data_IF_980841823207
#
_entry.id   IF_980841823207
#
_cell.length_a   1.000
_cell.length_b   1.000
_cell.length_c   1.000
_cell.angle_alpha   90.00
_cell.angle_beta   90.00
_cell.angle_gamma   90.00
#
_symmetry.space_group_name_H-M   'P 1'
#
loop_
_entity.id
_entity.type
_entity.pdbx_description
1 polymer ?
#
# COMPACT_ATOMS: atom_id res chain seq x y z
N UNK A 1 28.53 -16.59 9.50
CA UNK A 1 27.97 -15.19 8.59
C UNK A 1 29.18 -14.27 8.32
N UNK A 2 28.80 -13.91 6.69
CA UNK A 2 29.54 -12.65 6.51
C UNK A 2 28.93 -11.27 6.74
N UNK A 3 29.65 -10.68 6.73
CA UNK A 3 29.72 -9.05 6.97
C UNK A 3 28.70 -8.33 6.12
N UNK A 4 28.24 -8.79 4.65
CA UNK A 4 27.37 -8.40 4.24
C UNK A 4 26.13 -8.88 4.70
N UNK A 5 26.16 -10.45 4.68
CA UNK A 5 24.59 -10.87 5.48
C UNK A 5 24.39 -10.45 6.70
N UNK A 6 25.30 -9.91 7.87
CA UNK A 6 24.56 -9.19 8.93
C UNK A 6 24.30 -7.99 8.87
N UNK A 7 24.54 -7.09 7.37
CA UNK A 7 24.11 -5.67 7.18
C UNK A 7 22.47 -5.81 7.05
N UNK A 8 22.49 -6.68 5.88
CA UNK A 8 21.15 -7.54 5.26
C UNK A 8 20.35 -7.67 6.65
N UNK A 9 20.27 -8.61 7.17
CA UNK A 9 19.62 -9.24 8.68
C UNK A 9 19.38 -7.59 9.36
N UNK A 10 20.21 -6.81 9.25
CA UNK A 10 19.52 -5.70 9.99
C UNK A 10 19.00 -4.72 9.37
N UNK A 11 18.82 -4.17 8.17
CA UNK A 11 18.12 -3.65 7.76
C UNK A 11 16.85 -4.37 7.35
N UNK A 12 16.75 -5.37 7.31
CA UNK A 12 15.58 -6.12 7.50
C UNK A 12 14.73 -5.73 8.41
N UNK A 13 15.31 -6.24 9.65
CA UNK A 13 15.21 -5.89 10.89
C UNK A 13 14.43 -4.73 11.25
N UNK A 14 15.31 -3.56 10.54
CA UNK A 14 14.78 -2.25 10.87
C UNK A 14 13.68 -1.79 10.00
N UNK A 15 13.46 -2.43 8.61
CA UNK A 15 12.18 -2.32 8.06
C UNK A 15 11.09 -2.97 8.78
N UNK A 16 11.15 -3.78 9.24
CA UNK A 16 10.15 -4.64 10.35
C UNK A 16 9.76 -3.96 10.80
N UNK A 17 10.27 -3.49 12.07
CA UNK A 17 10.17 -2.20 13.06
C UNK A 17 9.24 -1.18 12.67
N UNK A 18 9.76 -0.25 11.48
CA UNK A 18 9.60 0.38 11.04
C UNK A 18 7.75 0.44 11.09
N UNK A 19 7.64 -0.90 10.05
CA UNK A 19 6.39 -1.30 9.40
C UNK A 19 5.32 -1.66 10.45
N UNK A 20 5.92 -2.09 11.78
CA UNK A 20 5.02 -2.34 13.06
C UNK A 20 5.06 -0.89 13.89
N UNK A 21 5.63 0.08 13.75
CA UNK A 21 5.31 1.23 14.31
C UNK A 21 4.85 2.08 13.33
N UNK A 22 4.76 2.08 12.10
CA UNK A 22 3.69 2.58 11.48
C UNK A 22 2.24 2.11 11.01
N UNK A 23 2.37 1.08 11.15
CA UNK A 23 0.52 0.76 11.31
C UNK A 23 0.54 0.79 12.35
N UNK A 24 0.66 0.89 13.69
CA UNK A 24 0.46 0.96 14.96
C UNK A 24 0.16 2.41 14.71
N UNK A 25 0.85 3.27 14.57
CA UNK A 25 0.40 4.58 14.49
C UNK A 25 -0.84 4.97 13.95
N UNK A 26 -1.03 4.09 12.47
CA UNK A 26 -2.60 4.39 11.84
C UNK A 26 -3.24 3.65 12.54
N UNK A 27 -3.80 2.62 13.04
CA UNK A 27 -4.88 2.08 13.70
C UNK A 27 -5.00 3.36 15.26
N UNK A 28 -4.29 4.18 15.64
CA UNK A 28 -4.50 4.63 16.41
C UNK A 28 -4.89 5.88 15.96
N UNK A 29 -4.38 6.66 14.77
CA UNK A 29 -4.58 7.64 14.46
C UNK A 29 -6.10 7.88 14.03
N UNK A 30 -6.63 6.19 13.23
CA UNK A 30 -7.66 5.95 13.09
C UNK A 30 -8.85 6.03 14.47
N UNK A 31 -8.33 5.20 15.57
CA UNK A 31 -9.30 5.56 16.47
C UNK A 31 -9.36 6.73 17.59
N UNK A 32 -8.21 7.60 17.15
CA UNK A 32 -8.50 9.22 17.49
C UNK A 32 -9.93 9.63 16.76
N UNK A 33 -9.26 9.77 15.51
CA UNK A 33 -10.54 10.28 14.37
C UNK A 33 -11.85 9.90 14.76
N UNK A 34 -12.21 8.41 15.02
CA UNK A 34 -13.67 7.95 15.42
C UNK A 34 -14.04 8.60 17.18
N UNK A 35 -13.02 8.74 17.85
CA UNK A 35 -13.43 9.28 19.23
C UNK A 35 -13.55 10.73 19.31
N UNK A 36 -12.94 11.60 18.33
CA UNK A 36 -13.59 12.50 18.14
C UNK A 36 -14.72 13.39 17.66
N UNK A 37 -15.65 12.20 17.04
CA UNK A 37 -16.91 12.37 16.62
C UNK A 37 -17.95 11.80 17.34
N UNK A 38 -17.60 10.67 18.34
CA UNK A 38 -18.55 10.25 19.39
C UNK A 38 -18.71 8.86 19.01
N UNK A 39 -18.26 8.64 17.59
CA UNK A 39 -18.80 6.80 17.09
C UNK A 39 -17.25 6.22 16.63
N UNK A 40 -17.16 5.38 17.52
CA UNK A 40 -16.50 4.31 17.67
C UNK A 40 -16.77 3.02 16.16
N UNK A 41 -15.30 2.93 15.35
CA UNK A 41 -15.82 1.66 14.45
C UNK A 41 -16.44 2.52 13.15
N UNK A 42 -16.63 3.90 12.97
CA UNK A 42 -16.93 4.54 11.76
C UNK A 42 -16.15 5.39 10.91
N UNK A 43 -15.48 4.90 10.44
CA UNK A 43 -14.58 5.50 9.28
C UNK A 43 -14.58 6.41 8.25
N UNK A 44 -16.23 6.53 7.92
CA UNK A 44 -16.66 7.61 6.80
C UNK A 44 -16.21 8.88 6.86
N UNK A 45 -16.70 9.33 8.52
CA UNK A 45 -15.75 11.10 8.79
C UNK A 45 -14.08 11.30 7.97
N UNK A 46 -13.25 9.83 8.13
CA UNK A 46 -12.14 10.49 7.69
C UNK A 46 -11.95 9.76 6.03
N UNK A 47 -12.35 8.87 5.82
CA UNK A 47 -12.98 8.39 4.07
C UNK A 47 -14.30 8.29 3.89
N UNK A 48 -15.16 9.33 3.62
CA UNK A 48 -16.00 9.91 2.66
C UNK A 48 -16.46 9.96 1.37
N UNK A 49 -17.26 8.87 0.72
CA UNK A 49 -16.92 8.22 -0.60
C UNK A 49 -17.58 9.87 -1.38
N UNK A 50 -17.48 10.45 -0.88
CA UNK A 50 -18.11 12.07 -1.84
C UNK A 50 -16.33 12.75 -1.43
N UNK A 51 -15.66 12.74 -0.89
CA UNK A 51 -14.57 13.28 -0.81
C UNK A 51 -13.15 12.83 -1.97
N UNK A 52 -12.57 13.35 -2.08
CA UNK A 52 -11.42 13.51 -2.90
C UNK A 52 -10.42 12.80 -2.02
N UNK A 53 -9.20 12.28 -3.00
CA UNK A 53 -8.24 11.43 -2.07
C UNK A 53 -7.60 12.67 -1.28
N UNK A 54 -7.15 14.04 -1.67
CA UNK A 54 -6.63 15.18 -1.13
C UNK A 54 -7.13 15.71 0.31
N UNK A 55 -8.82 15.51 -0.36
CA UNK A 55 -9.32 16.04 1.17
C UNK A 55 -9.08 15.15 2.53
N UNK A 56 -9.28 13.95 1.72
CA UNK A 56 -9.27 12.27 3.02
C UNK A 56 -7.92 12.47 3.30
N UNK A 57 -6.77 12.35 2.92
CA UNK A 57 -5.18 13.20 3.22
C UNK A 57 -5.03 14.37 4.14
N UNK A 58 -6.16 14.88 4.03
CA UNK A 58 -5.96 16.55 5.08
C UNK A 58 -6.21 16.21 6.38
N UNK A 59 -7.86 15.58 6.00
CA UNK A 59 -8.58 15.12 7.26
C UNK A 59 -7.38 14.16 8.10
N UNK A 60 -6.41 13.16 7.41
CA UNK A 60 -6.61 12.54 8.01
C UNK A 60 -4.85 12.42 8.73
N UNK A 61 -4.11 13.61 7.85
CA UNK A 61 -2.77 14.41 8.09
C UNK A 61 -2.98 14.59 9.93
N UNK A 62 -4.33 15.24 10.18
CA UNK A 62 -4.44 16.05 11.40
C UNK A 62 -4.41 14.92 12.66
N UNK A 63 -4.19 13.68 12.26
CA UNK A 63 -3.94 12.52 13.69
C UNK A 63 -2.18 12.19 13.70
N UNK A 64 -1.52 13.14 12.73
CA UNK A 64 -0.28 12.89 12.95
C UNK A 64 0.72 14.34 13.27
N UNK A 65 1.24 14.69 14.41
CA UNK A 65 1.83 15.60 14.71
C UNK A 65 3.05 15.89 13.61
N UNK A 66 3.10 16.83 13.36
CA UNK A 66 3.66 17.80 12.15
C UNK A 66 4.03 17.13 11.12
N UNK A 67 2.53 16.08 10.46
CA UNK A 67 2.42 15.72 9.61
C UNK A 67 2.58 17.22 8.01
N UNK A 68 3.18 16.80 7.04
CA UNK A 68 3.29 17.44 5.58
C UNK A 68 2.60 16.54 4.81
N UNK A 69 1.70 17.08 4.14
CA UNK A 69 0.03 16.77 3.01
C UNK A 69 1.01 17.61 1.41
N UNK A 70 0.75 16.44 0.82
CA UNK A 70 1.14 16.91 -0.87
C UNK A 70 0.33 15.88 -1.21
N UNK A 71 -0.48 17.14 -1.99
CA UNK A 71 -2.09 16.53 -2.62
C UNK A 71 -1.17 16.19 -4.05
N UNK A 72 -0.52 16.46 -4.83
CA UNK A 72 -0.19 16.65 -6.37
C UNK A 72 1.56 16.48 -6.03
N UNK A 73 2.09 16.30 -7.38
CA UNK A 73 3.68 16.34 -7.39
C UNK A 73 4.16 17.76 -8.28
N UNK A 74 2.94 18.52 -8.33
CA UNK A 74 2.98 19.83 -8.86
C UNK A 74 3.20 20.72 -7.69
N UNK A 75 3.31 20.02 -6.52
CA UNK A 75 2.98 21.15 -5.38
C UNK A 75 4.54 21.32 -4.76
N UNK A 76 4.94 22.68 -4.56
CA UNK A 76 6.16 22.80 -3.93
C UNK A 76 6.68 21.99 -3.53
N UNK A 77 8.21 21.48 -3.25
CA UNK A 77 8.78 20.66 -2.36
C UNK A 77 8.00 19.21 -2.73
N UNK A 78 6.83 18.40 -3.26
CA UNK A 78 6.07 17.49 -3.37
C UNK A 78 6.59 16.16 -4.11
N UNK A 79 6.90 16.91 -5.91
CA UNK A 79 7.76 16.19 -6.57
C UNK A 79 8.07 14.68 -6.19
N UNK A 80 8.88 14.69 -5.74
CA UNK A 80 9.93 13.25 -4.94
C UNK A 80 9.25 12.44 -4.46
N UNK A 81 8.10 12.74 -3.68
CA UNK A 81 6.99 11.80 -3.52
C UNK A 81 6.05 10.95 -4.26
N UNK A 82 6.24 11.72 -5.38
CA UNK A 82 5.55 10.53 -6.61
C UNK A 82 6.40 9.97 -7.13
N UNK A 83 6.83 8.60 -6.70
CA UNK A 83 7.42 7.43 -7.54
C UNK A 83 7.00 6.59 -7.58
N UNK A 84 7.68 5.68 -8.55
CA UNK A 84 7.60 4.30 -8.56
C UNK A 84 7.77 3.48 -7.67
N UNK A 85 6.94 2.43 -7.03
CA UNK A 85 7.25 1.41 -6.85
C UNK A 85 7.45 -0.14 -7.48
N UNK A 86 8.03 -0.93 -7.38
CA UNK A 86 7.99 -2.32 -7.10
C UNK A 86 6.98 -3.43 -6.53
N UNK A 87 6.72 -4.02 -7.41
CA UNK A 87 5.60 -4.77 -6.81
C UNK A 87 6.49 -6.13 -5.99
N UNK A 88 5.43 -6.71 -5.11
CA UNK A 88 6.34 -7.95 -4.28
C UNK A 88 6.53 -8.87 -4.66
N UNK A 89 5.75 -9.40 -5.75
CA UNK A 89 5.75 -10.30 -7.13
C UNK A 89 6.22 -10.18 -8.38
N UNK A 90 6.71 -11.02 -9.01
CA UNK A 90 6.83 -10.97 -10.48
C UNK A 90 5.58 -10.64 -11.05
N UNK A 91 5.37 -9.41 -11.32
CA UNK A 91 4.01 -8.33 -11.59
C UNK A 91 4.27 -8.37 -13.68
N UNK A 92 3.53 -8.67 -14.38
CA UNK A 92 3.27 -8.24 -15.64
C UNK A 92 1.97 -7.44 -16.26
N UNK A 93 2.29 -6.95 -17.14
CA UNK A 93 1.30 -6.33 -17.51
C UNK A 93 -0.01 -6.90 -17.73
N UNK A 94 -1.21 -6.96 -18.41
CA UNK A 94 -2.49 -7.61 -18.63
C UNK A 94 -2.22 -8.90 -20.05
N UNK A 95 -1.58 -8.49 -21.21
CA UNK A 95 -0.65 -9.27 -21.73
C UNK A 95 0.15 -9.57 -22.14
N UNK A 96 1.24 -9.53 -20.96
CA UNK A 96 2.92 -9.61 -21.43
C UNK A 96 3.55 -10.21 -20.55
N UNK A 97 5.21 -10.86 -21.10
CA UNK A 97 6.10 -11.69 -20.07
C UNK A 97 6.70 -10.16 -19.47
N UNK A 98 6.43 -8.67 -19.74
CA UNK A 98 7.14 -8.07 -19.15
C UNK A 98 6.79 -7.94 -17.22
N UNK A 99 8.19 -7.68 -16.55
CA UNK A 99 7.65 -6.93 -15.39
C UNK A 99 7.69 -5.66 -15.40
N UNK A 100 6.46 -5.63 -14.40
CA UNK A 100 6.13 -3.64 -14.20
C UNK A 100 6.27 -3.30 -13.07
N UNK A 101 6.42 -2.11 -12.68
CA UNK A 101 6.33 -1.56 -11.52
C UNK A 101 4.87 -0.63 -11.12
N UNK A 102 4.76 0.17 -10.59
CA UNK A 102 3.12 1.06 -10.42
C UNK A 102 3.90 2.24 -9.90
N UNK A 103 3.35 3.54 -9.96
CA UNK A 103 3.47 4.98 -9.72
C UNK A 103 2.71 5.03 -8.52
N UNK A 104 3.18 5.87 -7.28
CA UNK A 104 2.59 6.40 -6.27
C UNK A 104 1.87 7.62 -6.70
N UNK A 105 0.68 7.52 -7.12
CA UNK A 105 0.46 8.97 -7.95
C UNK A 105 -0.39 9.85 -6.99
N UNK A 106 -0.85 9.54 -5.97
CA UNK A 106 -2.23 9.97 -5.46
C UNK A 106 -1.82 10.73 -3.98
N UNK A 107 -2.73 11.86 -3.38
CA UNK A 107 -2.14 12.62 -2.50
C UNK A 107 -1.44 11.45 -1.70
N UNK A 108 -0.11 12.31 -0.58
CA UNK A 108 0.36 11.75 0.18
C UNK A 108 0.84 12.45 1.84
N UNK A 109 0.76 11.81 2.66
CA UNK A 109 1.12 12.21 3.89
C UNK A 109 2.38 12.10 4.38
N UNK A 110 3.41 12.82 4.79
CA UNK A 110 4.65 12.73 4.73
C UNK A 110 4.61 12.66 6.70
N UNK A 111 5.41 11.64 7.09
CA UNK A 111 5.52 12.02 8.99
C UNK A 111 7.05 12.06 9.11
N UNK A 112 7.20 12.69 10.02
CA UNK A 112 8.36 13.24 10.43
C UNK A 112 9.84 12.46 10.59
N UNK A 113 9.40 10.89 10.59
CA UNK A 113 10.44 10.02 10.51
C UNK A 113 10.77 9.84 9.13
N UNK A 114 9.88 10.80 8.21
CA UNK A 114 10.30 9.74 6.74
C UNK A 114 9.05 9.22 5.81
N UNK A 115 8.97 8.68 6.75
CA UNK A 115 7.49 7.23 6.26
C UNK A 115 6.36 8.53 5.45
N UNK A 116 5.71 7.76 4.96
CA UNK A 116 4.84 8.04 3.89
C UNK A 116 3.48 7.36 3.87
N UNK A 117 2.14 8.08 3.80
CA UNK A 117 0.75 7.63 3.63
C UNK A 117 -0.04 8.12 2.38
N UNK A 118 0.20 7.03 1.30
CA UNK A 118 -0.69 7.57 0.18
C UNK A 118 -2.05 7.07 0.57
N UNK A 119 -2.83 8.10 0.53
CA UNK A 119 -4.16 7.84 0.47
C UNK A 119 -5.07 7.92 -0.96
N UNK A 120 -5.66 6.91 -1.13
CA UNK A 120 -6.96 6.45 -2.31
C UNK A 120 -8.52 6.79 -1.81
N UNK A 121 -9.08 7.40 -1.87
CA UNK A 121 -10.42 7.87 -1.67
C UNK A 121 -11.37 6.94 -2.78
N UNK A 122 -12.09 6.43 -2.77
CA UNK A 122 -12.99 5.58 -3.87
C UNK A 122 -14.30 6.55 -3.58
N UNK A 123 -15.00 6.81 -4.45
CA UNK A 123 -16.24 7.46 -4.92
C UNK A 123 -17.45 6.40 -4.24
N UNK A 124 -16.94 4.99 -4.05
CA UNK A 124 -17.73 4.28 -3.56
C UNK A 124 -17.30 3.03 -2.55
N UNK A 125 -17.74 2.25 -1.58
CA UNK A 125 -16.96 1.73 -0.75
C UNK A 125 -17.40 0.19 -1.49
N UNK A 126 -18.56 -0.02 -2.02
CA UNK A 126 -19.04 -1.13 -2.78
C UNK A 126 -18.29 -1.24 -4.62
N UNK A 127 -17.42 -1.54 -5.04
CA UNK A 127 -17.31 -1.77 -6.51
C UNK A 127 -17.20 -2.78 -7.09
N UNK A 128 -17.14 -3.14 -8.40
CA UNK A 128 -17.60 -4.24 -8.53
C UNK A 128 -16.62 -4.56 -9.96
N UNK A 129 -16.06 -4.81 -10.57
CA UNK A 129 -15.05 -4.93 -11.59
C UNK A 129 -15.53 -6.62 -12.58
N UNK A 130 -16.85 -6.58 -13.59
CA UNK A 130 -16.43 -7.62 -14.33
C UNK A 130 -16.04 -7.98 -15.16
N UNK A 131 -14.20 -7.18 -15.45
CA UNK A 131 -13.13 -7.64 -16.41
C UNK A 131 -12.17 -7.55 -15.95
N UNK A 132 -12.18 -8.16 -14.69
CA UNK A 132 -11.44 -8.72 -13.66
C UNK A 132 -10.85 -10.34 -14.32
N UNK A 133 -9.82 -10.68 -14.09
CA UNK A 133 -9.71 -11.91 -14.24
C UNK A 133 -8.82 -13.51 -12.94
N UNK A 134 -9.13 -14.27 -13.35
CA UNK A 134 -8.56 -15.14 -12.24
C UNK A 134 -7.32 -14.84 -12.54
N UNK A 135 -6.67 -15.17 -11.01
CA UNK A 135 -4.80 -14.44 -11.19
C UNK A 135 -4.36 -15.55 -10.52
N UNK A 136 -3.25 -15.67 -10.94
CA UNK A 136 -2.02 -16.22 -10.63
C UNK A 136 -1.38 -15.97 -8.77
N UNK A 137 -0.59 -16.47 -8.04
CA UNK A 137 -0.10 -16.16 -6.65
C UNK A 137 1.00 -14.80 -7.05
N UNK A 138 1.40 -14.09 -8.40
CA UNK A 138 1.86 -12.88 -8.79
C UNK A 138 1.18 -11.85 -8.77
N UNK A 139 -0.29 -12.19 -8.89
CA UNK A 139 -1.11 -11.30 -9.83
C UNK A 139 -1.50 -11.34 -11.22
N UNK A 140 -0.67 -12.22 -11.83
CA UNK A 140 -1.11 -12.00 -13.37
C UNK A 140 -2.02 -13.30 -13.57
N UNK A 141 -3.03 -12.26 -14.64
CA UNK A 141 -4.30 -13.16 -15.26
C UNK A 141 -3.79 -14.69 -15.84
N UNK A 142 -4.23 -15.80 -15.10
CA UNK A 142 -4.13 -17.23 -15.83
C UNK A 142 -4.58 -16.82 -17.36
N UNK A 143 -4.09 -17.94 -18.05
CA UNK A 143 -4.07 -17.98 -19.55
C UNK A 143 -4.51 -19.71 -19.62
N UNK A 144 -5.48 -19.99 -20.69
CA UNK A 144 -5.59 -21.21 -21.06
C UNK A 144 -4.71 -21.58 -22.12
N UNK A 145 -4.56 -22.91 -22.31
CA UNK A 145 -3.86 -23.33 -23.49
C UNK A 145 -3.75 -22.51 -25.44
N UNK A 146 -4.80 -22.17 -25.28
CA UNK A 146 -5.33 -21.21 -26.25
C UNK A 146 -4.82 -19.52 -25.91
N UNK A 147 -4.50 -19.61 -24.88
CA UNK A 147 -3.96 -17.96 -24.72
C UNK A 147 -5.07 -17.34 -24.20
N UNK A 148 -6.33 -17.23 -24.30
CA UNK A 148 -7.50 -16.77 -23.42
C UNK A 148 -7.19 -16.87 -22.11
N UNK A 149 -7.77 -15.34 -21.39
CA UNK A 149 -7.85 -15.18 -20.11
C UNK A 149 -8.91 -15.38 -19.54
N UNK A 150 -8.93 -16.17 -18.43
CA UNK A 150 -10.05 -16.30 -17.60
C UNK A 150 -10.63 -15.61 -16.36
N UNK A 151 -11.88 -15.05 -17.43
CA UNK A 151 -12.82 -13.16 -16.87
C UNK A 151 -13.29 -14.11 -15.41
N UNK A 152 -13.00 -13.10 -14.45
CA UNK A 152 -14.14 -12.98 -13.06
C UNK A 152 -14.05 -11.51 -12.98
N UNK A 153 -15.77 -11.56 -12.16
CA UNK A 153 -15.90 -10.58 -11.28
C UNK A 153 -15.44 -10.74 -10.14
N UNK A 154 -14.85 -9.40 -10.16
CA UNK A 154 -14.32 -9.10 -8.77
C UNK A 154 -15.19 -7.77 -8.08
N UNK A 155 -15.98 -7.95 -6.49
CA UNK A 155 -16.50 -7.13 -6.16
C UNK A 155 -15.17 -6.47 -4.53
N UNK A 156 -15.08 -5.18 -4.52
CA UNK A 156 -14.35 -4.91 -3.15
C UNK A 156 -15.40 -4.04 -2.84
N UNK A 157 -15.05 -3.70 -1.28
CA UNK A 157 -15.93 -3.42 -0.33
C UNK A 157 -15.31 -2.11 0.79
N UNK A 158 -14.13 -1.74 0.23
CA UNK A 158 -13.56 -0.95 1.36
C UNK A 158 -13.29 0.52 0.44
N UNK A 159 -13.70 1.45 1.69
CA UNK A 159 -13.53 3.25 0.96
C UNK A 159 -12.89 3.68 0.45
N UNK A 160 -11.73 3.51 1.25
CA UNK A 160 -9.95 3.89 0.86
C UNK A 160 -9.06 2.93 0.98
N UNK A 161 -8.18 2.73 0.38
CA UNK A 161 -7.01 2.34 0.28
C UNK A 161 -6.23 3.02 0.74
N UNK A 162 -4.89 2.57 1.63
CA UNK A 162 -3.75 3.23 2.01
C UNK A 162 -2.51 2.62 1.42
N UNK A 163 -1.58 3.12 1.14
CA UNK A 163 -0.63 2.85 0.55
C UNK A 163 0.52 3.46 1.75
N UNK A 164 1.35 2.41 2.35
CA UNK A 164 2.56 3.07 3.26
C UNK A 164 3.88 2.63 2.63
N UNK A 165 4.71 3.34 3.16
CA UNK A 165 6.27 3.44 2.97
C UNK A 165 6.45 3.78 3.83
N UNK A 166 7.12 3.15 4.44
CA UNK A 166 8.02 2.62 5.90
C UNK A 166 9.82 3.14 6.11
N UNK A 167 9.88 3.56 4.64
CA UNK A 167 11.30 4.47 4.73
C UNK A 167 11.48 5.44 3.49
N UNK A 168 10.04 6.03 2.94
CA UNK A 168 10.01 7.17 2.43
C UNK A 168 11.01 7.15 1.55
N UNK A 169 11.54 7.93 0.86
CA UNK A 169 12.45 7.96 -0.58
C UNK A 169 13.64 7.11 -0.50
N UNK A 170 13.65 6.51 0.60
CA UNK A 170 15.04 5.21 0.51
C UNK A 170 14.42 4.14 0.29
N UNK A 171 15.57 3.66 -1.03
CA UNK A 171 15.54 2.25 -1.27
C UNK A 171 15.20 1.18 -0.09
N UNK A 172 14.41 0.23 -0.20
CA UNK A 172 14.06 -0.66 -1.50
C UNK A 172 12.97 0.01 -2.31
N UNK A 173 11.95 0.93 -2.00
CA UNK A 173 10.53 1.28 -2.43
C UNK A 173 10.27 0.36 -3.58
N UNK A 174 9.90 -1.08 -3.11
CA UNK A 174 9.15 -2.23 -3.08
C UNK A 174 8.10 -2.40 -2.40
N UNK A 175 6.67 -2.92 -2.31
CA UNK A 175 6.17 -3.53 -1.91
C UNK A 175 6.56 -5.08 -1.48
N UNK A 176 6.25 -5.32 0.06
CA UNK A 176 6.82 -6.33 1.02
C UNK A 176 8.20 -6.15 1.18
N UNK A 177 8.93 -5.17 1.10
CA UNK A 177 10.36 -5.00 1.44
C UNK A 177 10.06 -3.78 2.19
N UNK A 178 9.64 -2.20 1.80
CA UNK A 178 9.06 -1.40 2.41
C UNK A 178 8.22 -0.04 2.38
N UNK A 179 7.30 -0.88 1.26
CA UNK A 179 5.68 -0.56 1.18
C UNK A 179 4.76 -1.74 1.27
N UNK A 180 3.55 -1.05 1.49
CA UNK A 180 2.35 -2.22 1.93
C UNK A 180 0.92 -1.76 1.31
N UNK A 181 0.19 -2.02 1.17
CA UNK A 181 -1.03 -1.60 1.82
C UNK A 181 -2.41 -1.99 2.44
N UNK A 182 -2.94 -1.36 2.63
CA UNK A 182 -4.05 -1.14 3.70
C UNK A 182 -5.14 -0.66 3.23
N UNK A 183 -6.51 -1.96 3.49
CA UNK A 183 -8.00 -1.50 3.19
C UNK A 183 -8.23 -1.00 4.28
N UNK A 184 -9.50 -0.04 3.81
CA UNK A 184 -10.74 0.84 5.00
C UNK A 184 -11.76 0.71 4.15
N UNK A 185 -12.27 0.01 5.51
CA UNK A 185 -13.68 -0.20 5.23
C UNK A 185 -14.53 0.88 5.90
N UNK A 186 -15.95 0.86 5.83
CA UNK A 186 -16.42 1.60 6.85
C UNK A 186 -16.49 1.71 8.35
N UNK A 187 -16.24 0.60 8.42
CA UNK A 187 -15.91 -0.09 9.73
C UNK A 187 -14.54 -0.59 10.70
N UNK A 188 -13.67 -1.00 9.56
CA UNK A 188 -12.33 -1.48 10.35
C UNK A 188 -11.48 -0.45 8.68
N UNK A 189 -9.80 -0.87 9.12
CA UNK A 189 -8.71 -0.96 8.99
C UNK A 189 -7.97 -2.19 8.97
N UNK A 190 -7.73 -2.85 7.85
CA UNK A 190 -7.14 -3.76 7.89
C UNK A 190 -6.15 -3.98 6.46
N UNK A 191 -5.32 -4.91 6.93
CA UNK A 191 -3.95 -4.90 6.07
C UNK A 191 -4.59 -5.46 4.23
N UNK A 192 -3.88 -5.12 3.27
CA UNK A 192 -4.15 -5.74 2.03
C UNK A 192 -3.86 -7.00 2.43
N UNK A 193 -4.81 -7.79 1.12
CA UNK A 193 -4.59 -9.33 0.91
C UNK A 193 -4.36 -9.41 -0.12
N UNK A 194 -4.12 -8.61 -1.11
CA UNK A 194 -3.55 -8.87 -2.68
C UNK A 194 -1.93 -9.27 -2.85
N UNK A 195 -0.93 -10.47 -2.84
CA UNK A 195 0.43 -10.58 -2.76
C UNK A 195 1.07 -9.04 -3.56
N UNK A 196 0.82 -9.10 -4.78
CA UNK A 196 1.44 -8.21 -5.20
C UNK A 196 2.02 -7.25 -4.42
N UNK A 197 1.07 -6.44 -3.28
CA UNK A 197 1.26 -5.36 -2.68
C UNK A 197 1.75 -5.50 -1.15
N UNK A 198 2.55 -6.44 -1.35
CA UNK A 198 3.05 -7.03 -0.22
C UNK A 198 2.38 -7.46 0.99
N UNK A 199 1.06 -8.12 0.62
CA UNK A 199 0.27 -8.79 1.52
C UNK A 199 1.29 -10.36 2.78
N UNK A 200 1.95 -10.74 1.95
CA UNK A 200 2.67 -11.94 2.63
C UNK A 200 3.70 -11.28 3.37
N UNK A 201 4.31 -10.61 3.27
CA UNK A 201 4.81 -10.09 4.16
C UNK A 201 4.71 -9.32 5.15
N UNK A 202 3.29 -8.60 5.04
CA UNK A 202 2.88 -7.49 6.38
C UNK A 202 2.18 -8.44 7.22
N UNK A 203 1.16 -9.96 6.51
CA UNK A 203 1.03 -10.34 7.47
C UNK A 203 2.21 -11.44 8.40
N UNK A 204 3.62 -11.85 8.16
CA UNK A 204 4.22 -12.17 8.69
C UNK A 204 5.20 -11.26 9.91
N UNK A 205 5.05 -10.07 8.93
CA UNK A 205 5.24 -9.26 10.41
C UNK A 205 4.32 -9.02 11.16
N UNK A 206 2.88 -8.66 11.37
CA UNK A 206 2.11 -8.96 12.01
C UNK A 206 1.52 -9.88 13.17
N UNK A 207 1.85 -10.72 12.76
CA UNK A 207 1.96 -12.40 13.15
C UNK A 207 2.91 -12.95 13.85
N UNK A 208 3.93 -11.55 13.82
CA UNK A 208 5.36 -11.81 14.74
C UNK A 208 6.32 -12.77 13.89
N UNK A 209 6.28 -13.07 12.94
CA UNK A 209 6.90 -13.94 12.30
C UNK A 209 8.25 -12.96 11.63
N UNK A 210 7.90 -11.73 11.69
CA UNK A 210 9.04 -11.12 11.48
C UNK A 210 10.00 -11.31 9.96
N UNK A 211 9.46 -11.85 8.89
CA UNK A 211 9.87 -12.01 7.25
C UNK A 211 9.48 -11.37 6.37
N UNK A 212 10.16 -11.01 5.97
CA UNK A 212 10.23 -10.48 4.68
C UNK A 212 9.85 -11.09 3.41
N UNK A 213 8.74 -11.26 2.98
CA UNK A 213 8.57 -12.32 1.67
C UNK A 213 8.44 -11.45 0.53
N UNK A 214 9.20 -11.30 0.10
CA UNK A 214 9.57 -10.49 -1.66
C UNK A 214 10.01 -10.99 -2.84
N UNK A 215 10.10 -10.72 -3.97
CA UNK A 215 10.95 -11.25 -5.17
C UNK A 215 11.85 -10.21 -5.73
N UNK A 216 13.39 -10.03 -5.39
CA UNK A 216 13.93 -9.17 -6.49
C UNK A 216 13.84 -9.43 -7.74
N UNK A 217 13.60 -7.92 -8.49
CA UNK A 217 13.79 -8.16 -9.93
C UNK A 217 14.08 -7.29 -10.68
N UNK A 218 14.64 -6.61 -12.22
CA UNK A 218 14.01 -5.51 -12.40
C UNK A 218 12.98 -5.12 -13.68
N UNK A 219 12.44 -4.07 -13.18
CA UNK A 219 11.20 -3.30 -14.38
C UNK A 219 11.60 -3.52 -15.44
N UNK A 220 11.24 -3.96 -16.70
CA UNK A 220 11.25 -4.08 -18.14
C UNK A 220 12.30 -5.46 -18.40
N UNK A 221 12.54 -6.48 -17.35
CA UNK A 221 12.68 -8.00 -17.18
C UNK A 221 11.80 -8.58 -18.16
N UNK A 222 12.06 -9.44 -19.07
CA UNK A 222 11.27 -10.96 -19.16
C UNK A 222 10.70 -11.73 -17.69
N UNK A 223 9.54 -12.43 -17.39
CA UNK A 223 9.26 -12.77 -16.62
C UNK A 223 9.78 -14.18 -16.63
#
# INVERSE_FOLDING_TARGET
MTLPSLVNNYKEKELVTKTKKLYSNIQNAVLLAQKDLGTIGDNTFLFDVSQTSAQAAQKFAKYFNGAKVCESSSQKGCSNYFYKVKYATKKTSGAGDTLVDTTLDEPKIILNDGSTIQVKQYSSCYRENENDCVQDSSGNCIKDASGNITEKTTIQQFCASLTIDVNGLKLPNQYGADVYSIYVYQNKVQPGYWNPTGAASFNNILTGKDKLEYVKYTTGSKL
#
